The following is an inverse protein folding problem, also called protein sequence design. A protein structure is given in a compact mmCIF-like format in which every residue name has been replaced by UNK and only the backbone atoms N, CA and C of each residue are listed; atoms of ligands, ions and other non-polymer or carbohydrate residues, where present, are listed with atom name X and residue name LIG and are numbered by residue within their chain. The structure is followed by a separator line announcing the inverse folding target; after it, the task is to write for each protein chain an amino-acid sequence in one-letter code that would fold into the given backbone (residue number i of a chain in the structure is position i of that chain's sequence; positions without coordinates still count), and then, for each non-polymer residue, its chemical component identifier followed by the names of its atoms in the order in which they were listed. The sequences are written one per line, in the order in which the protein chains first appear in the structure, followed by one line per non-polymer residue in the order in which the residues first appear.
data_IF_388191336345
#
_entry.id   IF_388191336345
#
_cell.length_a   1.000
_cell.length_b   1.000
_cell.length_c   1.000
_cell.angle_alpha   90.00
_cell.angle_beta   90.00
_cell.angle_gamma   90.00
#
_symmetry.space_group_name_H-M   'P 1'
#
loop_
_entity.id
_entity.type
_entity.pdbx_description
1 polymer ?
#
# COMPACT_ATOMS: atom_id res chain seq x y z
N UNK A 1 -9.86 -20.02 -9.81
CA UNK A 1 -8.91 -19.37 -9.22
C UNK A 1 -8.64 -18.32 -9.00
N UNK A 2 -8.88 -17.32 -7.53
CA UNK A 2 -8.82 -16.36 -7.30
C UNK A 2 -7.42 -15.67 -7.88
N UNK A 3 -7.70 -14.59 -8.81
CA UNK A 3 -6.44 -13.67 -9.10
C UNK A 3 -6.15 -13.12 -7.99
N UNK A 4 -4.63 -13.05 -7.56
CA UNK A 4 -4.34 -11.79 -6.56
C UNK A 4 -4.55 -10.71 -7.46
N UNK A 5 -4.68 -9.65 -6.89
CA UNK A 5 -4.72 -8.36 -7.28
C UNK A 5 -3.65 -7.36 -7.03
N UNK A 6 -3.44 -7.31 -7.97
CA UNK A 6 -1.60 -6.58 -8.13
C UNK A 6 -1.96 -5.09 -8.18
N UNK A 7 -1.34 -4.15 -7.20
CA UNK A 7 -1.62 -2.78 -7.14
C UNK A 7 -0.01 -1.89 -7.60
N UNK A 8 -0.35 -1.44 -7.90
CA UNK A 8 0.40 0.36 -8.38
C UNK A 8 0.76 0.67 -6.51
N UNK A 9 2.10 0.09 -6.33
CA UNK A 9 2.53 0.96 -4.59
C UNK A 9 3.82 1.93 -5.25
N UNK A 10 3.12 3.39 -4.55
CA UNK A 10 3.99 4.57 -4.47
C UNK A 10 4.52 4.64 -3.31
N UNK A 11 4.20 4.59 -1.88
CA UNK A 11 4.97 4.71 -0.76
C UNK A 11 4.30 4.14 0.24
N UNK A 12 5.23 3.73 1.38
CA UNK A 12 4.30 3.70 3.06
C UNK A 12 4.91 4.23 3.36
N UNK A 13 4.47 4.80 4.81
CA UNK A 13 4.18 5.98 5.83
C UNK A 13 4.16 5.31 6.85
N UNK A 14 5.56 5.31 8.04
CA UNK A 14 4.78 4.96 9.39
C UNK A 14 5.09 6.57 10.25
N UNK A 15 3.75 6.09 11.26
CA UNK A 15 3.84 7.73 11.65
C UNK A 15 3.57 7.28 13.44
N UNK A 16 5.11 7.42 13.53
CA UNK A 16 4.94 7.56 15.37
C UNK A 16 4.59 9.66 15.86
N UNK A 17 3.51 8.61 16.60
CA UNK A 17 2.94 10.05 17.79
C UNK A 17 3.61 9.76 19.20
N UNK A 18 4.51 11.24 18.69
CA UNK A 18 5.16 11.27 19.99
C UNK A 18 4.44 11.53 21.39
N UNK A 19 3.36 12.59 21.31
CA UNK A 19 2.56 12.48 22.33
C UNK A 19 2.07 10.97 22.80
N UNK A 20 1.79 10.21 22.59
CA UNK A 20 0.91 8.80 22.88
C UNK A 20 1.92 7.99 23.00
N UNK A 21 3.28 8.13 22.44
CA UNK A 21 3.68 6.73 21.80
C UNK A 21 3.15 6.06 21.02
N UNK A 22 1.74 6.20 20.26
CA UNK A 22 1.22 5.26 19.70
C UNK A 22 1.96 5.51 17.90
N UNK A 23 1.57 4.31 17.36
CA UNK A 23 1.90 3.94 15.85
C UNK A 23 0.93 4.30 14.95
N UNK A 24 1.07 4.21 13.58
CA UNK A 24 0.11 3.76 12.43
C UNK A 24 0.84 3.79 11.65
N UNK A 25 0.25 2.97 10.27
CA UNK A 25 1.10 3.00 9.18
C UNK A 25 0.05 2.77 8.09
N UNK A 26 0.84 3.20 6.81
CA UNK A 26 0.02 3.03 5.45
C UNK A 26 0.65 2.96 4.22
N UNK A 27 -0.01 2.26 3.45
CA UNK A 27 0.42 2.42 1.99
C UNK A 27 -0.05 2.85 0.93
N UNK A 28 0.29 3.22 0.19
CA UNK A 28 0.06 4.26 -0.99
C UNK A 28 -0.30 3.98 -2.06
N UNK A 29 -1.34 3.45 -2.48
CA UNK A 29 -1.54 2.59 -4.19
C UNK A 29 -2.27 3.85 -5.01
N UNK A 30 -1.53 3.45 -6.31
CA UNK A 30 -2.60 3.77 -7.60
C UNK A 30 -3.38 3.02 -8.01
N UNK A 31 -4.72 3.71 -8.14
CA UNK A 31 -5.63 3.47 -8.82
C UNK A 31 -5.92 3.93 -10.10
N UNK A 32 -5.97 2.67 -10.79
CA UNK A 32 -6.32 2.65 -12.19
C UNK A 32 -7.43 3.98 -12.76
N UNK A 33 -7.27 5.26 -13.37
CA UNK A 33 -8.39 5.50 -13.68
C UNK A 33 -9.77 4.78 -14.98
N UNK A 34 -11.07 5.12 -14.91
CA UNK A 34 -11.29 4.77 -15.36
C UNK A 34 -12.22 5.57 -16.53
N UNK A 35 -12.48 5.00 -17.14
CA UNK A 35 -13.37 6.25 -18.20
C UNK A 35 -15.63 6.29 -17.43
N UNK A 36 -15.48 7.18 -17.64
CA UNK A 36 -17.22 7.27 -17.09
C UNK A 36 -18.24 8.13 -18.35
N UNK A 37 -18.96 7.91 -17.99
CA UNK A 37 -20.03 8.49 -18.94
C UNK A 37 -21.36 8.81 -18.28
N UNK A 38 -22.00 10.03 -18.74
CA UNK A 38 -23.55 10.11 -18.56
C UNK A 38 -24.11 11.27 -19.37
N UNK A 39 -25.32 11.83 -19.09
CA UNK A 39 -26.22 12.47 -19.93
C UNK A 39 -25.64 13.50 -19.97
N UNK A 40 -24.81 14.48 -19.18
CA UNK A 40 -24.06 15.08 -19.10
C UNK A 40 -22.68 15.37 -19.20
N UNK A 41 -21.95 14.25 -19.52
CA UNK A 41 -20.40 14.20 -19.54
C UNK A 41 -19.61 13.06 -19.45
N UNK A 42 -18.62 12.65 -20.51
CA UNK A 42 -18.29 12.03 -20.96
C UNK A 42 -16.63 12.41 -20.59
N UNK A 43 -15.79 10.97 -19.71
CA UNK A 43 -14.38 11.20 -19.71
C UNK A 43 -13.97 9.75 -19.97
N UNK A 44 -12.61 10.19 -20.88
CA UNK A 44 -11.65 9.36 -21.16
C UNK A 44 -10.54 9.20 -20.68
N UNK A 45 -9.82 8.15 -19.90
CA UNK A 45 -8.39 7.76 -19.02
C UNK A 45 -7.59 6.79 -19.20
N UNK A 46 -6.82 7.52 -18.80
CA UNK A 46 -5.58 6.17 -19.20
C UNK A 46 -4.68 6.36 -17.84
N UNK A 47 -4.05 5.66 -17.01
CA UNK A 47 -2.92 4.98 -15.87
C UNK A 47 -3.73 5.45 -15.08
N UNK A 48 -2.47 6.10 -13.49
CA UNK A 48 -3.17 5.40 -12.45
C UNK A 48 -2.95 6.85 -11.49
N UNK A 49 -3.93 7.04 -10.52
CA UNK A 49 -3.88 8.26 -9.99
C UNK A 49 -3.58 7.90 -8.16
N UNK A 50 -2.99 8.75 -7.78
CA UNK A 50 -2.42 8.62 -6.28
C UNK A 50 -3.56 9.44 -5.28
N UNK A 51 -4.37 8.85 -4.80
CA UNK A 51 -4.91 9.93 -4.01
C UNK A 51 -4.37 11.31 -3.85
N UNK A 52 -5.22 12.37 -3.73
CA UNK A 52 -5.12 13.53 -2.74
C UNK A 52 -6.24 14.45 -4.35
N UNK A 53 -7.62 14.27 -3.93
CA UNK A 53 -8.46 15.61 -4.44
C UNK A 53 -9.48 15.52 -3.72
N UNK A 54 -9.61 17.27 -3.44
CA UNK A 54 -10.93 17.24 -2.02
C UNK A 54 -12.18 16.85 -2.62
N UNK A 55 -11.91 17.00 -4.36
CA UNK A 55 -13.87 16.56 -4.30
C UNK A 55 -14.06 15.47 -4.38
N UNK A 56 -13.14 14.30 -4.16
CA UNK A 56 -13.38 12.60 -3.73
C UNK A 56 -13.29 12.53 -2.32
N UNK A 57 -13.10 13.57 -1.24
CA UNK A 57 -12.95 12.98 0.01
C UNK A 57 -12.79 11.70 0.53
N UNK A 58 -14.62 11.01 0.33
CA UNK A 58 -14.79 9.80 0.97
C UNK A 58 -14.65 8.45 0.01
N UNK A 59 -14.26 8.59 -0.80
CA UNK A 59 -13.92 7.26 -1.82
C UNK A 59 -12.40 6.51 -1.64
N UNK A 60 -11.30 7.71 -1.35
CA UNK A 60 -9.93 6.98 -1.76
C UNK A 60 -8.90 7.11 -0.25
N UNK A 61 -9.12 6.16 0.63
CA UNK A 61 -8.32 6.19 1.58
C UNK A 61 -7.39 5.23 1.53
N UNK A 62 -6.00 5.27 1.86
CA UNK A 62 -4.35 4.68 1.78
C UNK A 62 -5.02 3.61 2.66
N UNK A 63 -4.52 2.72 2.32
CA UNK A 63 -4.48 1.09 3.42
C UNK A 63 -4.14 0.93 4.10
N UNK A 64 -4.36 0.86 5.20
CA UNK A 64 -3.93 0.46 6.28
C UNK A 64 -2.97 -0.73 6.65
N UNK A 65 -1.34 -0.74 6.75
CA UNK A 65 -0.72 -1.83 6.60
C UNK A 65 -0.17 -2.01 8.44
N UNK A 66 -0.27 -3.49 8.82
CA UNK A 66 0.60 -3.75 10.35
C UNK A 66 2.26 -2.95 10.12
N UNK A 67 1.77 -2.57 11.31
CA UNK A 67 3.31 -1.17 11.99
C UNK A 67 4.56 -1.99 11.96
N UNK A 68 4.90 -3.15 12.47
CA UNK A 68 6.00 -4.07 12.80
C UNK A 68 6.01 -4.28 11.02
N UNK A 69 5.48 -4.89 10.30
CA UNK A 69 6.00 -5.33 9.24
C UNK A 69 6.34 -4.23 8.51
N UNK A 70 5.43 -2.66 7.97
CA UNK A 70 5.88 -1.58 7.89
C UNK A 70 6.93 -0.95 8.11
N UNK A 71 8.00 -0.92 9.56
CA UNK A 71 8.74 -0.32 9.92
C UNK A 71 9.85 -1.30 9.48
N UNK A 72 9.91 -2.93 9.55
CA UNK A 72 10.57 -3.46 8.41
C UNK A 72 10.84 -3.05 7.37
N UNK A 73 10.12 -3.41 6.93
CA UNK A 73 10.04 -3.12 5.13
C UNK A 73 10.69 -1.72 5.25
N UNK A 74 10.58 -0.52 5.58
CA UNK A 74 10.96 0.79 5.65
C UNK A 74 12.29 0.83 5.85
N UNK A 75 13.16 0.04 7.14
CA UNK A 75 14.36 -0.07 7.31
C UNK A 75 15.17 -0.81 6.29
N UNK A 76 14.50 -1.78 6.13
CA UNK A 76 15.12 -2.63 5.29
C UNK A 76 15.49 -1.99 4.04
N UNK A 77 15.24 -0.91 3.61
CA UNK A 77 15.15 -0.56 2.01
C UNK A 77 14.41 -1.56 1.15
N UNK A 78 13.99 -1.74 1.29
CA UNK A 78 13.67 -3.03 0.49
C UNK A 78 12.46 -2.60 -0.69
N UNK A 79 11.43 -1.31 0.15
CA UNK A 79 10.51 -1.30 -1.13
C UNK A 79 10.87 -0.46 -2.05
N UNK A 80 10.76 -1.36 -3.24
CA UNK A 80 10.74 0.03 -4.53
C UNK A 80 9.30 1.05 -4.78
N UNK A 81 8.92 2.51 -4.94
CA UNK A 81 8.38 2.66 -5.66
C UNK A 81 8.22 2.13 -6.75
N UNK A 82 6.36 2.95 -7.03
CA UNK A 82 5.73 2.53 -8.31
C UNK A 82 6.41 1.29 -9.06
N UNK A 83 6.10 0.44 -8.34
CA UNK A 83 6.17 -1.14 -8.56
C UNK A 83 5.02 -1.73 -8.31
N UNK A 84 4.99 -2.71 -9.29
CA UNK A 84 3.75 -3.57 -8.79
C UNK A 84 3.94 -4.54 -7.69
N UNK A 85 2.51 -4.49 -6.33
CA UNK A 85 2.85 -5.20 -5.40
C UNK A 85 1.67 -5.75 -5.50
N UNK A 86 1.45 -7.80 -5.03
CA UNK A 86 0.44 -8.09 -4.35
C UNK A 86 0.35 -8.48 -3.35
N UNK A 87 -0.81 -7.07 -2.38
CA UNK A 87 -0.85 -7.20 -1.30
C UNK A 87 -2.02 -8.02 -0.33
N UNK A 88 -1.22 -9.17 0.81
CA UNK A 88 -1.71 -9.61 1.03
C UNK A 88 -2.29 -9.22 2.29
N UNK A 89 -3.62 -9.16 2.78
CA UNK A 89 -4.67 -8.76 3.85
C UNK A 89 -4.87 -10.04 4.63
N UNK A 90 -5.15 -9.20 5.98
CA UNK A 90 -5.70 -9.92 7.34
C UNK A 90 -7.03 -8.83 7.78
N UNK A 91 -7.84 -9.59 8.67
CA UNK A 91 -9.05 -8.83 9.19
C UNK A 91 -7.65 -8.35 10.08
N UNK A 92 -8.12 -6.71 11.14
CA UNK A 92 -7.49 -6.44 12.11
C UNK A 92 -8.11 -6.99 13.06
N UNK A 93 -7.09 -7.15 14.62
CA UNK A 93 -7.09 -7.45 15.62
C UNK A 93 -8.31 -7.37 16.46
N UNK A 94 -8.36 -5.80 16.87
CA UNK A 94 -9.30 -5.11 17.37
C UNK A 94 -10.21 -4.12 16.62
N UNK A 95 -10.38 -4.55 15.09
CA UNK A 95 -11.63 -4.33 14.20
C UNK A 95 -11.42 -5.43 13.48
N UNK A 96 -12.25 -6.74 13.50
CA UNK A 96 -12.36 -7.76 12.48
C UNK A 96 -13.29 -7.72 11.40
N UNK A 97 -14.10 -6.43 11.28
CA UNK A 97 -14.46 -5.66 10.30
C UNK A 97 -14.31 -5.16 9.01
N UNK A 98 -12.83 -4.70 10.10
CA UNK A 98 -11.46 -3.99 9.09
C UNK A 98 -10.34 -5.14 8.79
N UNK A 99 -9.68 -4.29 7.14
CA UNK A 99 -8.66 -5.66 6.99
C UNK A 99 -7.49 -4.83 6.68
N UNK A 100 -6.41 -4.98 7.28
CA UNK A 100 -5.03 -4.30 7.25
C UNK A 100 -4.10 -5.18 6.26
N UNK A 101 -3.33 -4.45 5.10
CA UNK A 101 -2.23 -5.27 4.70
C UNK A 101 -1.35 -6.30 5.18
N UNK A 102 -0.83 -7.06 5.70
CA UNK A 102 0.10 -7.41 6.31
C UNK A 102 1.24 -8.14 5.43
N UNK A 103 1.23 -8.31 4.36
CA UNK A 103 2.48 -8.32 3.56
C UNK A 103 2.37 -7.62 1.93
N UNK A 104 3.57 -7.45 1.57
CA UNK A 104 3.57 -6.94 -0.11
C UNK A 104 4.26 -7.73 -0.46
N UNK A 105 3.80 -8.05 -1.78
CA UNK A 105 4.94 -9.16 -2.94
C UNK A 105 5.16 -8.97 -3.87
N UNK A 106 6.50 -8.11 -3.90
CA UNK A 106 6.74 -7.74 -5.44
C UNK A 106 6.20 -8.43 -6.76
N UNK A 107 5.88 -7.96 -7.93
CA UNK A 107 5.42 -9.02 -8.91
C UNK A 107 6.52 -9.35 -9.89
N UNK A 108 7.45 -7.75 -10.19
CA UNK A 108 8.40 -8.21 -10.68
C UNK A 108 9.51 -8.71 -10.29
N UNK A 109 10.42 -9.83 -11.04
CA UNK A 109 11.51 -10.32 -10.74
C UNK A 109 12.66 -10.55 -9.99
N UNK A 110 12.83 -8.74 -10.75
CA UNK A 110 14.26 -8.18 -10.10
C UNK A 110 13.92 -7.35 -8.41
N UNK A 111 12.72 -7.17 -8.84
CA UNK A 111 12.55 -6.33 -7.47
C UNK A 111 12.08 -7.28 -6.44
N UNK A 112 11.29 -8.39 -6.73
CA UNK A 112 11.43 -9.11 -5.56
C UNK A 112 12.51 -9.86 -5.14
N UNK A 113 13.93 -10.38 -6.34
CA UNK A 113 15.23 -10.49 -5.94
C UNK A 113 15.76 -9.29 -4.97
N UNK A 114 15.76 -8.11 -5.59
CA UNK A 114 16.14 -7.05 -4.32
C UNK A 114 15.77 -7.11 -3.45
N UNK A 115 13.54 -7.42 -2.64
CA UNK A 115 12.84 -7.01 -2.00
C UNK A 115 13.83 -8.35 -0.96
N UNK A 116 13.96 -9.57 -1.58
CA UNK A 116 14.16 -10.45 -0.28
C UNK A 116 15.47 -10.99 -0.29
N UNK A 117 16.73 -9.73 -1.14
CA UNK A 117 17.88 -9.51 -0.24
C UNK A 117 18.05 -8.91 0.53
N UNK A 118 17.39 -7.55 0.27
CA UNK A 118 17.21 -6.33 1.77
C UNK A 118 16.56 -6.89 3.03
N UNK A 119 15.27 -7.85 2.83
CA UNK A 119 14.59 -7.99 3.63
C UNK A 119 15.29 -9.23 4.69
N UNK A 120 16.29 -9.50 4.21
CA UNK A 120 16.93 -10.38 5.44
C UNK A 120 18.41 -10.03 5.72
N UNK A 121 18.65 -8.81 5.67
CA UNK A 121 19.90 -7.48 5.87
C UNK A 121 19.49 -6.87 6.95
N UNK A 122 17.84 -6.71 6.91
CA UNK A 122 17.33 -5.71 8.17
C UNK A 122 17.45 -6.17 9.35
N UNK A 123 17.97 -5.25 10.64
CA UNK A 123 18.41 -5.46 11.83
C UNK A 123 17.23 -5.80 12.54
N UNK A 124 16.87 -7.25 13.41
CA UNK A 124 15.88 -7.44 13.86
C UNK A 124 16.16 -6.63 15.02
N UNK A 125 15.41 -5.60 15.40
CA UNK A 125 15.68 -4.89 16.82
C UNK A 125 15.15 -6.27 17.82
N UNK A 126 16.29 -5.95 18.80
CA UNK A 126 16.11 -7.57 19.68
C UNK A 126 15.65 -6.58 20.91
#
# INVERSE_FOLDING_TARGET
MSTATAFFVHGIKHTIFKNSGNASASIYVGRALKDFSNDNMEIKAAGYFDSIEEFEKNRFKHLAIEEVYAEKVINSRAFVPYQQYELRTAPMPDNPMQSHVVEIIPVDAEVKKHFMESMKQAPNKA
#
